data_IF_280017636227
#
_entry.id   IF_280017636227
#
_cell.length_a   1.000
_cell.length_b   1.000
_cell.length_c   1.000
_cell.angle_alpha   90.00
_cell.angle_beta   90.00
_cell.angle_gamma   90.00
#
_symmetry.space_group_name_H-M   'P 1'
#
loop_
_entity.id
_entity.type
_entity.pdbx_description
1 polymer ?
#
# COMPACT_ATOMS: atom_id res chain seq x y z
N UNK A 1 3.22 3.00 -28.18
CA UNK A 1 3.49 4.22 -26.87
C UNK A 1 2.41 4.04 -25.91
N UNK A 2 1.59 3.26 -25.67
CA UNK A 2 0.76 2.45 -24.92
C UNK A 2 1.15 0.78 -24.40
N UNK A 3 1.76 0.41 -24.86
CA UNK A 3 1.95 -1.65 -24.85
C UNK A 3 3.44 -1.52 -24.39
N UNK A 4 3.49 -1.56 -22.73
CA UNK A 4 5.09 -2.04 -22.16
C UNK A 4 6.19 -1.40 -22.17
N UNK A 5 5.93 -0.16 -23.27
CA UNK A 5 7.34 0.38 -22.96
C UNK A 5 6.82 1.72 -21.97
N UNK A 6 8.14 2.20 -21.61
CA UNK A 6 8.18 3.55 -20.45
C UNK A 6 7.71 4.69 -21.11
N UNK A 7 6.73 4.99 -20.39
CA UNK A 7 5.78 6.43 -20.38
C UNK A 7 6.60 7.68 -20.68
N UNK A 8 6.54 8.04 -22.34
CA UNK A 8 7.04 9.84 -22.20
C UNK A 8 6.71 10.90 -21.55
N UNK A 9 6.84 10.42 -20.47
CA UNK A 9 5.53 11.86 -19.71
C UNK A 9 6.21 13.29 -19.97
N UNK A 10 7.17 13.41 -20.26
CA UNK A 10 7.60 14.89 -21.13
C UNK A 10 7.25 15.29 -22.34
N UNK A 11 6.45 14.46 -23.08
CA UNK A 11 5.74 14.49 -24.24
C UNK A 11 4.53 15.54 -24.11
N UNK A 12 4.42 16.40 -25.28
CA UNK A 12 3.22 17.55 -24.99
C UNK A 12 1.73 16.41 -25.01
N UNK A 13 1.91 15.13 -25.57
CA UNK A 13 0.82 14.71 -25.75
C UNK A 13 0.10 13.62 -24.36
N UNK A 14 1.34 13.48 -23.59
CA UNK A 14 1.02 13.39 -22.29
C UNK A 14 0.08 14.12 -20.99
N UNK A 15 1.40 15.38 -21.64
CA UNK A 15 0.38 16.74 -20.96
C UNK A 15 -1.24 17.39 -21.37
N UNK A 16 -1.32 16.63 -22.84
CA UNK A 16 -2.89 17.04 -23.16
C UNK A 16 -3.87 16.70 -22.35
N UNK A 17 -3.75 14.98 -22.29
CA UNK A 17 -4.48 14.14 -21.25
C UNK A 17 -4.11 13.80 -19.69
N UNK A 18 -3.45 15.08 -19.13
CA UNK A 18 -2.81 15.17 -17.77
C UNK A 18 -4.51 16.46 -17.75
N UNK A 19 -4.77 16.60 -16.69
CA UNK A 19 -5.87 16.89 -16.59
C UNK A 19 -5.64 18.63 -15.29
N UNK A 20 -6.11 19.35 -15.33
CA UNK A 20 -5.95 20.61 -14.53
C UNK A 20 -7.03 21.31 -14.46
N UNK A 21 -7.16 22.39 -13.42
CA UNK A 21 -7.90 23.10 -12.52
C UNK A 21 -7.74 24.41 -13.35
N UNK A 22 -9.26 25.49 -13.84
CA UNK A 22 -9.08 26.30 -14.35
C UNK A 22 -8.07 27.13 -14.20
N UNK A 23 -7.61 27.88 -14.88
CA UNK A 23 -6.89 29.22 -14.89
C UNK A 23 -5.47 28.75 -14.08
N UNK A 24 -4.74 27.54 -13.67
CA UNK A 24 -3.98 26.71 -12.87
C UNK A 24 -2.35 26.75 -13.75
N UNK A 25 -1.38 27.41 -13.47
CA UNK A 25 -0.32 27.24 -14.55
C UNK A 25 0.41 25.44 -14.09
N UNK A 26 -0.20 24.86 -13.24
CA UNK A 26 0.20 23.57 -12.39
C UNK A 26 -0.94 22.62 -13.24
N UNK A 27 -0.71 21.14 -13.19
CA UNK A 27 -1.37 20.44 -13.63
C UNK A 27 -1.99 18.83 -12.26
N UNK A 28 -2.24 17.83 -12.97
CA UNK A 28 -2.38 16.76 -12.01
C UNK A 28 -0.48 15.84 -12.26
N UNK A 29 -0.28 15.88 -13.07
CA UNK A 29 1.18 15.63 -13.03
C UNK A 29 2.47 16.35 -11.65
N UNK A 30 1.98 17.66 -11.95
CA UNK A 30 3.05 18.74 -10.68
C UNK A 30 2.50 18.32 -9.72
N UNK A 31 1.20 18.40 -9.51
CA UNK A 31 0.43 17.98 -7.89
C UNK A 31 0.73 16.66 -7.17
N UNK A 32 0.88 15.66 -8.10
CA UNK A 32 1.73 14.05 -8.06
C UNK A 32 3.44 14.21 -7.30
N UNK A 33 3.98 14.95 -8.30
CA UNK A 33 5.59 15.47 -7.93
C UNK A 33 5.80 15.91 -6.87
N UNK A 34 4.90 17.00 -6.69
CA UNK A 34 4.72 17.62 -4.77
C UNK A 34 4.44 16.48 -3.78
N UNK A 35 3.77 15.91 -4.02
CA UNK A 35 3.82 14.22 -3.21
C UNK A 35 4.51 13.44 -3.07
N UNK A 36 5.12 13.10 -4.35
CA UNK A 36 6.51 12.12 -4.25
C UNK A 36 7.40 12.63 -3.81
N UNK A 37 7.97 14.07 -3.73
CA UNK A 37 9.22 14.46 -2.79
C UNK A 37 8.91 14.94 -1.74
N UNK A 38 7.73 14.88 -1.47
CA UNK A 38 7.23 15.08 0.35
C UNK A 38 7.41 13.27 0.88
N UNK A 39 6.76 12.66 0.08
CA UNK A 39 6.45 11.12 0.57
C UNK A 39 7.88 10.24 0.22
N UNK A 40 8.98 10.57 -0.38
CA UNK A 40 10.31 10.10 -0.96
C UNK A 40 11.25 10.50 -0.57
N UNK A 41 11.35 11.84 -0.11
CA UNK A 41 12.28 12.92 0.15
C UNK A 41 13.79 13.04 -1.69
N UNK A 42 12.97 12.72 -2.62
CA UNK A 42 13.78 12.88 -3.47
C UNK A 42 13.05 13.86 -4.84
N UNK A 43 13.91 14.62 -5.72
CA UNK A 43 13.36 15.38 -6.52
C UNK A 43 13.06 14.26 -7.79
N UNK A 44 11.40 14.28 -7.82
CA UNK A 44 11.09 14.38 -9.00
C UNK A 44 11.59 14.25 -10.12
N UNK A 45 11.75 15.43 -10.89
CA UNK A 45 13.05 16.23 -12.09
C UNK A 45 14.05 15.31 -11.88
N UNK A 46 14.56 15.25 -11.14
CA UNK A 46 16.25 14.52 -11.28
C UNK A 46 15.64 13.15 -11.52
N UNK A 47 14.84 12.17 -10.55
CA UNK A 47 14.68 10.66 -11.04
C UNK A 47 14.20 10.46 -12.96
N UNK A 48 13.42 11.68 -13.32
CA UNK A 48 12.80 11.97 -14.34
C UNK A 48 14.03 11.48 -15.50
N UNK A 49 15.36 12.25 -14.99
CA UNK A 49 16.02 12.20 -16.01
C UNK A 49 17.09 11.00 -15.50
N UNK A 50 17.86 10.86 -14.53
CA UNK A 50 18.45 9.78 -14.25
C UNK A 50 18.29 8.33 -14.49
N UNK A 51 16.66 8.15 -13.49
CA UNK A 51 16.14 6.80 -13.72
C UNK A 51 14.86 7.03 -13.81
N UNK A 52 14.09 7.12 -15.22
CA UNK A 52 12.83 7.13 -15.46
C UNK A 52 11.92 6.65 -15.50
N UNK A 53 12.43 4.40 -15.16
CA UNK A 53 11.73 3.89 -14.48
C UNK A 53 11.80 3.74 -13.26
N UNK A 54 12.42 3.95 -12.52
CA UNK A 54 12.20 4.31 -10.84
C UNK A 54 11.29 5.16 -10.89
N UNK A 55 11.65 6.59 -11.23
CA UNK A 55 10.24 7.59 -11.40
C UNK A 55 9.11 7.33 -11.39
N UNK A 56 8.75 6.58 -12.47
CA UNK A 56 7.44 5.86 -13.12
C UNK A 56 6.76 4.94 -11.67
N UNK A 57 7.84 3.86 -11.07
CA UNK A 57 7.29 2.82 -10.02
C UNK A 57 7.35 3.48 -8.83
N UNK A 58 7.87 4.26 -8.55
CA UNK A 58 7.77 5.53 -7.09
C UNK A 58 6.18 6.40 -7.48
N UNK A 59 6.39 7.12 -8.80
CA UNK A 59 4.94 7.79 -9.13
C UNK A 59 3.59 7.24 -9.24
N UNK A 60 3.55 5.75 -9.20
CA UNK A 60 2.47 4.77 -9.45
C UNK A 60 1.88 4.93 -8.13
N UNK A 61 2.81 4.92 -7.18
CA UNK A 61 2.10 4.57 -5.56
C UNK A 61 1.86 5.49 -5.08
N UNK A 62 2.10 6.93 -5.49
CA UNK A 62 1.84 8.34 -4.53
C UNK A 62 0.43 8.52 -4.46
N UNK A 63 -0.12 8.32 -5.01
CA UNK A 63 -2.02 8.66 -5.30
C UNK A 63 -2.34 7.68 -4.41
N UNK A 64 -2.28 6.79 -4.09
CA UNK A 64 -2.26 5.70 -3.51
C UNK A 64 -2.50 5.55 -1.92
N UNK A 65 -0.69 5.81 -1.94
CA UNK A 65 -0.49 6.16 -0.57
C UNK A 65 -1.18 7.91 0.26
N UNK A 66 -1.02 8.33 -0.12
CA UNK A 66 -1.49 10.13 -0.20
C UNK A 66 -3.21 10.06 0.48
N UNK A 67 -4.40 8.99 -0.69
CA UNK A 67 -5.38 9.04 -0.34
C UNK A 67 -5.57 7.87 0.52
N UNK A 68 -4.86 6.37 0.81
CA UNK A 68 -5.07 5.65 1.59
C UNK A 68 -4.84 6.27 2.93
N UNK A 69 -3.73 7.68 3.35
CA UNK A 69 -3.53 8.22 4.93
C UNK A 69 -4.78 9.04 5.28
N UNK A 70 -4.95 9.48 4.16
CA UNK A 70 -6.38 11.00 4.21
C UNK A 70 -8.02 9.93 4.83
N UNK A 71 -7.99 8.57 4.19
CA UNK A 71 -8.73 8.19 4.52
C UNK A 71 -9.01 7.19 5.90
N UNK A 72 -7.33 6.69 5.84
CA UNK A 72 -7.27 6.00 7.49
C UNK A 72 -7.36 7.30 8.65
N UNK A 73 -7.13 8.72 8.24
CA UNK A 73 -7.58 9.77 9.17
C UNK A 73 -8.86 9.83 9.35
N UNK A 74 -9.66 10.12 8.62
CA UNK A 74 -11.17 10.31 7.77
C UNK A 74 -12.17 9.74 8.32
N UNK A 75 -11.46 8.07 8.83
CA UNK A 75 -12.19 6.96 9.05
C UNK A 75 -12.04 6.86 10.63
N UNK A 76 -11.10 7.29 11.20
CA UNK A 76 -10.67 7.33 12.49
C UNK A 76 -12.05 8.05 13.58
N UNK A 77 -11.92 7.78 14.88
CA UNK A 77 -12.82 8.26 15.59
C UNK A 77 -12.23 9.60 16.68
N UNK A 78 -10.97 10.04 16.22
CA UNK A 78 -10.33 11.09 16.23
C UNK A 78 -10.92 12.19 15.57
N UNK A 79 -11.61 11.94 14.58
CA UNK A 79 -12.32 13.51 13.54
C UNK A 79 -13.90 12.79 13.47
N UNK A 80 -14.56 13.61 12.94
CA UNK A 80 -15.63 13.88 12.74
C UNK A 80 -16.10 13.76 11.52
N UNK A 81 -15.72 13.26 10.36
CA UNK A 81 -15.64 12.91 9.02
C UNK A 81 -16.97 11.76 9.31
N UNK A 82 -18.08 12.33 8.16
CA UNK A 82 -19.08 10.85 8.41
C UNK A 82 -19.16 10.86 7.10
N UNK A 83 -18.34 10.41 6.05
CA UNK A 83 -17.89 10.15 4.77
C UNK A 83 -17.18 10.75 4.17
N UNK A 84 -16.71 10.47 2.93
CA UNK A 84 -15.35 10.85 2.01
C UNK A 84 -16.23 9.98 0.16
N UNK A 85 -15.65 10.86 0.06
CA UNK A 85 -16.17 10.47 -2.02
C UNK A 85 -14.09 10.98 -2.42
N UNK A 86 -13.83 9.65 -3.56
CA UNK A 86 -12.70 9.81 -4.19
C UNK A 86 -13.24 10.44 -5.57
N UNK A 87 -12.32 11.94 -5.99
CA UNK A 87 -12.54 12.40 -7.53
C UNK A 87 -11.30 11.34 -8.14
N UNK A 88 -11.38 10.51 -8.97
CA UNK A 88 -12.39 10.20 -9.90
C UNK A 88 -12.23 8.55 -10.14
N UNK A 89 -13.51 7.70 -10.34
CA UNK A 89 -13.34 6.53 -10.87
C UNK A 89 -12.48 6.23 -11.91
N UNK A 90 -12.79 6.23 -13.34
CA UNK A 90 -12.06 6.57 -14.31
C UNK A 90 -11.32 7.06 -14.94
N UNK A 91 -10.69 7.08 -15.86
CA UNK A 91 -9.38 8.41 -16.74
C UNK A 91 -10.52 8.43 -17.97
N UNK A 92 -10.75 9.75 -18.08
CA UNK A 92 -11.41 10.10 -19.40
C UNK A 92 -10.64 10.07 -20.60
N UNK A 93 -9.03 10.51 -20.09
CA UNK A 93 -8.20 9.93 -21.53
C UNK A 93 -6.74 9.37 -20.88
N UNK A 94 -6.19 8.94 -21.68
CA UNK A 94 -4.48 8.61 -21.75
C UNK A 94 -3.44 9.71 -20.92
N UNK A 95 -3.33 9.56 -19.64
CA UNK A 95 -2.28 10.27 -19.10
C UNK A 95 -2.09 10.18 -17.52
N UNK A 96 -1.99 11.13 -16.56
CA UNK A 96 -1.63 10.76 -15.27
C UNK A 96 -2.91 11.77 -14.94
N UNK A 97 -4.46 10.91 -15.11
CA UNK A 97 -5.11 11.32 -14.32
C UNK A 97 -5.32 11.03 -13.31
N UNK A 98 -7.32 11.47 -12.75
CA UNK A 98 -7.17 11.48 -10.99
C UNK A 98 -7.60 9.98 -10.67
N UNK A 99 -7.85 9.49 -11.79
CA UNK A 99 -8.58 8.04 -12.00
C UNK A 99 -8.02 7.18 -10.50
N UNK A 100 -8.66 5.83 -10.04
CA UNK A 100 -8.39 5.08 -9.31
C UNK A 100 -8.24 3.82 -10.19
N UNK A 101 -9.30 3.60 -11.90
CA UNK A 101 -8.92 3.31 -13.11
C UNK A 101 -8.75 4.05 -14.24
N UNK A 102 -7.50 3.56 -14.78
CA UNK A 102 -7.09 4.40 -16.09
C UNK A 102 -7.72 4.78 -17.21
N UNK A 103 -7.56 5.16 -18.16
CA UNK A 103 -8.15 5.39 -19.41
C UNK A 103 -8.38 4.19 -20.53
N UNK A 104 -7.59 2.59 -20.20
CA UNK A 104 -7.52 1.75 -20.46
C UNK A 104 -8.43 0.85 -19.69
N UNK A 105 -8.92 1.10 -18.88
CA UNK A 105 -9.41 0.69 -17.68
C UNK A 105 -9.00 -0.62 -16.64
N UNK A 106 -8.01 -0.11 -16.87
CA UNK A 106 -7.03 -1.02 -15.63
C UNK A 106 -6.91 -0.09 -14.32
N UNK A 107 -6.40 -0.52 -13.27
CA UNK A 107 -6.84 -0.51 -12.09
C UNK A 107 -5.14 -0.14 -11.74
N UNK A 108 -5.63 1.33 -11.19
CA UNK A 108 -4.03 1.84 -10.63
C UNK A 108 -3.84 1.42 -9.11
N UNK A 109 -2.90 1.50 -8.74
CA UNK A 109 -2.12 1.81 -7.64
C UNK A 109 -3.09 2.11 -6.43
N UNK A 110 -3.81 3.26 -6.79
CA UNK A 110 -4.68 3.81 -5.88
C UNK A 110 -6.11 2.92 -5.67
N UNK A 111 -5.94 2.45 -6.56
CA UNK A 111 -7.18 1.45 -6.71
C UNK A 111 -7.37 0.21 -5.20
N UNK A 112 -5.97 -0.69 -5.33
CA UNK A 112 -6.04 -1.65 -4.42
C UNK A 112 -5.42 -0.86 -2.94
N UNK A 113 -4.96 0.24 -2.72
CA UNK A 113 -4.74 1.31 -1.51
C UNK A 113 -5.99 1.68 -0.66
N UNK A 114 -7.12 1.84 -1.88
CA UNK A 114 -8.17 2.69 -1.42
C UNK A 114 -9.09 1.37 -0.81
N UNK A 115 -9.54 0.04 -1.60
CA UNK A 115 -9.80 -1.25 -1.10
C UNK A 115 -9.63 -1.75 -0.01
N UNK A 116 -8.27 -1.92 0.63
CA UNK A 116 -7.98 -2.12 1.90
C UNK A 116 -8.05 -0.56 2.86
N UNK A 117 -8.77 0.14 2.45
CA UNK A 117 -8.69 1.60 3.09
C UNK A 117 -10.53 1.61 3.37
N UNK A 118 -11.30 0.55 2.54
CA UNK A 118 -12.50 0.26 2.35
C UNK A 118 -12.99 -0.67 3.33
N UNK A 119 -12.35 -1.18 3.46
CA UNK A 119 -12.60 -2.55 3.79
C UNK A 119 -14.02 -2.43 5.01
N UNK A 120 -14.81 -3.14 5.05
CA UNK A 120 -15.57 -3.24 6.39
C UNK A 120 -15.52 -3.36 7.91
N UNK A 121 -13.82 -4.75 7.48
CA UNK A 121 -13.26 -5.09 8.77
C UNK A 121 -11.95 -4.19 8.19
N UNK A 122 -12.01 -3.44 9.43
CA UNK A 122 -10.30 -2.58 8.90
C UNK A 122 -9.57 -2.39 10.26
N UNK A 123 -8.59 -2.17 9.87
CA UNK A 123 -7.31 -2.02 11.07
C UNK A 123 -6.94 -0.85 10.56
N UNK A 124 -6.95 0.62 11.24
CA UNK A 124 -6.27 2.28 11.17
C UNK A 124 -5.15 2.37 11.91
N UNK A 125 -3.84 3.17 11.48
CA UNK A 125 -2.74 3.12 12.48
C UNK A 125 -2.78 4.91 12.36
N UNK A 126 -2.82 5.79 13.42
CA UNK A 126 -2.90 7.42 13.57
C UNK A 126 -2.09 7.68 14.42
N UNK A 127 -1.30 8.68 14.00
CA UNK A 127 -0.33 9.46 14.89
C UNK A 127 -0.97 10.40 15.99
N UNK A 128 -1.24 10.19 17.08
CA UNK A 128 -1.97 11.39 18.28
C UNK A 128 -0.56 11.85 18.66
N UNK A 129 0.58 12.21 17.96
CA UNK A 129 1.22 13.34 18.44
C UNK A 129 2.17 12.17 19.80
N UNK A 130 1.94 13.61 20.87
CA UNK A 130 2.46 13.10 22.30
C UNK A 130 1.67 12.16 22.94
N UNK A 131 0.78 10.91 22.65
CA UNK A 131 0.23 10.10 22.61
C UNK A 131 0.78 8.73 22.26
N UNK A 132 1.16 9.04 21.14
CA UNK A 132 1.77 8.02 20.27
C UNK A 132 1.07 7.44 19.32
N UNK A 133 1.40 6.19 19.11
CA UNK A 133 0.49 5.46 17.88
C UNK A 133 -0.67 4.95 18.55
N UNK A 134 -1.96 4.65 17.89
CA UNK A 134 -3.08 4.25 18.05
C UNK A 134 -3.09 3.31 16.61
N UNK A 135 -3.94 1.84 17.47
CA UNK A 135 -4.47 1.07 16.26
C UNK A 135 -5.94 1.51 16.76
N UNK A 136 -6.59 0.89 15.58
CA UNK A 136 -8.38 1.41 15.47
C UNK A 136 -8.44 0.46 14.72
N UNK A 137 -9.43 -0.49 15.20
CA UNK A 137 -9.92 -1.80 14.33
C UNK A 137 -11.61 -1.17 14.20
N UNK A 138 -11.90 -1.16 13.26
CA UNK A 138 -13.65 -0.73 13.06
C UNK A 138 -13.94 -2.26 12.13
N UNK A 139 -15.46 -2.55 12.82
CA UNK A 139 -16.04 -3.61 12.20
C UNK A 139 -17.66 -2.71 11.81
N UNK A 140 -17.53 -2.63 10.88
CA UNK A 140 -18.85 -2.06 9.78
C UNK A 140 -19.64 -2.97 9.49
N UNK A 141 -19.64 -4.30 10.03
CA UNK A 141 -19.75 -5.51 9.44
C UNK A 141 -21.50 -5.31 10.63
N UNK A 142 -22.33 -6.26 9.87
CA UNK A 142 -23.64 -6.39 10.52
C UNK A 142 -23.71 -7.76 11.91
N UNK A 143 -22.77 -8.62 11.99
CA UNK A 143 -22.60 -9.39 12.76
C UNK A 143 -20.97 -9.04 13.67
N UNK A 144 -21.12 -9.82 14.92
CA UNK A 144 -20.01 -9.32 15.78
C UNK A 144 -18.24 -10.21 15.43
N UNK A 145 -17.29 -9.48 15.27
CA UNK A 145 -15.97 -9.70 14.69
C UNK A 145 -15.22 -10.57 16.14
N UNK A 146 -14.72 -11.55 15.75
CA UNK A 146 -13.95 -12.66 16.97
C UNK A 146 -12.52 -12.85 16.26
N UNK A 147 -11.66 -12.61 16.69
CA UNK A 147 -9.74 -12.35 16.24
C UNK A 147 -9.17 -12.15 17.39
N UNK A 148 -7.96 -11.83 16.23
CA UNK A 148 -6.98 -11.04 17.28
C UNK A 148 -6.28 -10.35 16.31
N UNK A 149 -5.90 -8.83 16.73
CA UNK A 149 -4.90 -7.69 16.42
C UNK A 149 -3.67 -8.06 16.77
N UNK A 150 -2.76 -8.49 15.68
CA UNK A 150 -1.01 -8.96 15.87
C UNK A 150 -0.92 -7.37 15.48
N UNK A 151 0.64 -6.87 16.28
CA UNK A 151 0.97 -6.17 16.57
C UNK A 151 2.58 -6.16 16.01
N UNK A 152 3.33 -5.29 14.88
CA UNK A 152 4.56 -5.89 15.04
C UNK A 152 5.51 -4.94 14.38
N UNK A 153 6.83 -4.38 15.68
CA UNK A 153 7.66 -3.30 15.43
C UNK A 153 8.76 -3.96 14.47
N UNK A 154 9.26 -3.33 13.52
CA UNK A 154 10.13 -3.49 12.19
C UNK A 154 11.14 -2.54 12.91
N UNK A 155 12.53 -2.63 13.24
CA UNK A 155 13.72 -1.69 12.65
C UNK A 155 14.07 -1.90 11.83
N UNK A 156 15.33 -0.55 11.65
CA UNK A 156 15.79 -0.40 10.30
C UNK A 156 16.39 -1.56 9.77
N UNK A 157 16.88 -2.51 10.33
CA UNK A 157 17.88 -3.42 9.49
C UNK A 157 16.50 -5.03 9.69
N UNK A 158 14.79 -4.57 9.42
CA UNK A 158 13.99 -5.24 8.60
C UNK A 158 14.03 -6.17 10.20
N UNK A 159 14.47 -6.43 11.23
CA UNK A 159 14.00 -6.93 12.07
C UNK A 159 12.65 -6.84 12.97
N UNK A 160 12.08 -8.00 13.13
CA UNK A 160 10.83 -7.89 14.26
C UNK A 160 11.60 -7.97 15.51
N UNK A 161 11.43 -6.41 16.36
CA UNK A 161 11.76 -6.10 18.05
C UNK A 161 11.02 -6.33 18.72
N UNK A 162 9.88 -6.22 18.52
CA UNK A 162 8.66 -6.12 19.39
C UNK A 162 7.18 -7.06 18.60
N UNK A 163 6.93 -7.73 19.58
CA UNK A 163 5.85 -8.38 18.86
C UNK A 163 4.23 -8.70 19.82
N UNK A 164 2.88 -8.38 19.40
CA UNK A 164 1.92 -8.41 20.76
C UNK A 164 1.16 -9.15 19.66
N UNK A 165 0.03 -9.93 20.59
CA UNK A 165 -0.81 -10.23 19.89
C UNK A 165 -2.00 -10.00 20.89
N UNK A 166 -3.49 -9.35 20.59
CA UNK A 166 -4.58 -9.03 21.01
C UNK A 166 -6.06 -9.91 20.99
N UNK A 167 -6.28 -10.54 21.65
CA UNK A 167 -7.80 -11.69 21.38
C UNK A 167 -8.25 -10.13 21.87
N UNK A 168 -9.64 -10.44 20.79
CA UNK A 168 -10.68 -8.88 20.78
C UNK A 168 -11.99 -9.62 19.95
N UNK A 169 -12.87 -8.99 21.18
CA UNK A 169 -14.14 -9.35 20.10
C UNK A 169 -14.95 -7.91 20.20
N UNK A 170 -15.46 -7.70 19.20
CA UNK A 170 -15.46 -6.18 18.21
C UNK A 170 -17.43 -6.28 18.09
N UNK A 171 -18.09 -5.94 18.74
CA UNK A 171 -19.84 -6.32 18.22
C UNK A 171 -20.06 -5.31 16.66
N UNK A 172 -21.18 -6.06 16.30
CA UNK A 172 -21.33 -5.08 15.13
C UNK A 172 -21.32 -3.92 14.95
N UNK A 173 -20.95 -3.12 14.06
CA UNK A 173 -21.20 -1.80 13.69
C UNK A 173 -20.12 -0.38 15.13
N UNK A 174 -19.59 -1.69 15.46
CA UNK A 174 -18.38 -1.14 16.74
C UNK A 174 -16.90 -0.46 16.26
N UNK A 175 -16.04 0.16 16.54
CA UNK A 175 -15.00 -0.30 16.53
C UNK A 175 -14.31 0.17 18.35
N UNK A 176 -12.74 -0.48 18.34
CA UNK A 176 -12.26 0.01 19.35
C UNK A 176 -10.87 0.41 18.89
N UNK A 177 -10.23 0.83 20.18
CA UNK A 177 -9.06 1.70 19.82
C UNK A 177 -7.96 1.34 20.36
N UNK A 178 -6.48 1.04 20.74
CA UNK A 178 -5.67 0.12 21.03
C UNK A 178 -4.78 1.74 20.84
N UNK A 179 -3.65 1.71 22.18
CA UNK A 179 -2.87 2.58 22.06
C UNK A 179 -1.71 1.89 22.21
N UNK A 180 -0.91 2.14 20.93
CA UNK A 180 0.36 0.83 20.73
C UNK A 180 1.35 0.47 21.94
N UNK A 181 1.91 1.72 22.11
CA UNK A 181 3.16 1.49 23.59
C UNK A 181 2.37 1.16 24.38
N UNK A 182 1.10 1.22 25.27
CA UNK A 182 0.76 0.71 26.01
C UNK A 182 0.08 -0.79 25.43
N UNK A 183 -0.33 -1.23 24.47
CA UNK A 183 -0.24 -2.70 24.61
C UNK A 183 1.02 -3.33 24.39
N UNK A 184 2.19 -3.00 23.93
CA UNK A 184 3.73 -3.47 23.95
C UNK A 184 4.23 -3.47 25.27
N UNK A 185 3.53 -2.83 26.28
CA UNK A 185 3.89 -2.38 27.71
C UNK A 185 5.68 -2.03 27.40
N UNK A 186 6.18 -1.54 26.56
CA UNK A 186 7.04 -0.37 27.09
C UNK A 186 6.54 1.05 25.80
N UNK A 187 7.77 2.09 26.63
CA UNK A 187 7.28 3.24 25.91
C UNK A 187 8.55 3.29 24.81
N UNK A 188 7.97 3.17 23.59
CA UNK A 188 9.16 3.20 21.72
C UNK A 188 9.13 4.82 21.05
N UNK A 189 8.48 5.44 22.03
CA UNK A 189 7.69 6.67 20.72
C UNK A 189 8.44 6.26 19.17
N UNK A 190 6.97 5.87 19.46
CA UNK A 190 6.15 5.14 18.39
C UNK A 190 5.82 6.17 17.41
N UNK A 191 5.43 7.27 17.50
CA UNK A 191 5.18 8.30 16.33
C UNK A 191 6.50 9.06 16.09
N UNK A 192 7.93 8.91 17.16
CA UNK A 192 9.38 9.77 17.09
C UNK A 192 8.72 11.24 17.24
N UNK A 193 7.79 11.57 18.16
CA UNK A 193 7.62 12.95 18.44
C UNK A 193 8.66 13.43 19.57
N UNK A 194 9.27 13.01 20.50
CA UNK A 194 9.97 13.03 21.59
C UNK A 194 11.54 13.55 20.59
N UNK A 195 11.54 12.40 20.01
CA UNK A 195 13.01 12.17 19.37
C UNK A 195 14.14 11.77 20.01
N UNK A 196 13.76 10.96 20.88
CA UNK A 196 14.69 10.58 22.41
C UNK A 196 15.42 8.72 21.13
N UNK A 197 17.06 9.36 20.85
CA UNK A 197 17.76 8.76 20.47
C UNK A 197 17.52 8.72 18.29
N UNK A 198 18.16 7.69 18.03
CA UNK A 198 18.06 7.33 16.75
C UNK A 198 16.55 6.76 16.41
N UNK A 199 16.32 7.13 14.80
CA UNK A 199 15.43 6.12 14.25
C UNK A 199 14.72 5.09 14.34
N UNK A 200 14.84 4.59 15.54
CA UNK A 200 15.02 2.85 15.27
C UNK A 200 13.82 2.17 14.93
N UNK A 201 12.50 2.89 14.59
CA UNK A 201 11.51 1.85 14.49
C UNK A 201 11.50 2.80 12.70
N UNK A 202 11.50 1.40 11.71
CA UNK A 202 11.38 1.50 10.61
C UNK A 202 9.12 1.68 10.26
N UNK A 203 8.62 0.55 10.41
CA UNK A 203 7.25 0.27 10.36
C UNK A 203 7.02 -0.06 11.80
N UNK A 204 5.51 0.28 11.27
CA UNK A 204 4.50 -0.92 12.50
C UNK A 204 3.37 -1.53 11.52
N UNK A 205 3.29 -3.35 11.85
CA UNK A 205 2.35 -3.47 11.08
C UNK A 205 1.53 -3.93 11.97
N UNK A 206 0.25 -3.72 11.56
CA UNK A 206 -0.75 -4.69 12.48
C UNK A 206 -1.48 -5.20 11.17
N UNK A 207 -1.73 -6.14 11.52
CA UNK A 207 -2.64 -7.76 10.82
C UNK A 207 -3.73 -8.45 12.22
N UNK A 208 -5.01 -8.16 11.56
CA UNK A 208 -6.29 -8.51 11.93
C UNK A 208 -6.54 -10.16 11.37
N UNK A 209 -7.09 -11.31 12.28
CA UNK A 209 -7.21 -12.61 12.02
C UNK A 209 -8.24 -12.64 12.80
N UNK A 210 -9.15 -13.28 11.54
CA UNK A 210 -10.46 -14.54 12.03
C UNK A 210 -10.16 -16.16 11.40
N UNK A 211 -10.20 -16.64 12.23
CA UNK A 211 -9.98 -18.40 12.20
C UNK A 211 -8.60 -18.41 11.08
N UNK A 212 -7.51 -17.84 11.99
CA UNK A 212 -6.01 -17.66 11.56
C UNK A 212 -6.03 -17.22 10.22
N UNK A 213 -7.26 -16.67 9.50
CA UNK A 213 -7.03 -15.90 8.25
C UNK A 213 -7.22 -14.58 8.29
N UNK A 214 -5.98 -14.03 8.11
CA UNK A 214 -5.82 -12.53 7.65
C UNK A 214 -7.07 -11.93 6.93
N UNK A 215 -7.60 -10.95 7.77
CA UNK A 215 -8.93 -10.14 7.41
C UNK A 215 -8.44 -8.99 6.97
N UNK A 216 -7.54 -8.49 7.56
CA UNK A 216 -7.09 -6.83 7.09
C UNK A 216 -5.31 -6.76 7.68
N UNK A 217 -4.82 -6.41 6.91
CA UNK A 217 -3.71 -5.36 7.46
C UNK A 217 -3.62 -3.63 6.98
N UNK A 218 -2.12 -3.70 8.25
CA UNK A 218 -1.89 -2.31 7.58
C UNK A 218 -0.74 -1.56 8.33
N UNK A 219 -0.04 -0.86 7.58
CA UNK A 219 1.68 -0.64 7.80
C UNK A 219 1.50 1.21 8.38
N UNK A 220 2.11 1.66 9.21
CA UNK A 220 2.46 2.89 9.66
C UNK A 220 4.33 2.86 9.62
N UNK A 221 4.16 4.03 9.03
CA UNK A 221 5.92 4.33 8.91
C UNK A 221 6.54 5.69 9.23
N UNK A 222 6.60 5.57 10.25
CA UNK A 222 7.02 7.06 11.33
C UNK A 222 7.60 7.74 10.46
N UNK A 223 8.60 7.50 9.82
CA UNK A 223 9.82 7.98 9.40
C UNK A 223 9.50 8.27 7.87
N UNK A 224 10.05 7.33 6.79
CA UNK A 224 10.52 7.53 5.93
C UNK A 224 9.59 5.93 5.25
N UNK A 225 9.06 5.85 3.89
CA UNK A 225 8.81 5.22 3.16
C UNK A 225 9.83 4.00 2.83
N UNK A 226 9.85 3.00 2.84
CA UNK A 226 11.28 1.83 2.50
C UNK A 226 10.96 1.50 1.36
N UNK A 227 11.77 2.42 0.65
CA UNK A 227 12.06 2.27 -0.68
C UNK A 227 13.36 2.29 -1.31
N UNK A 228 14.34 2.44 -0.22
CA UNK A 228 15.77 2.01 -0.53
C UNK A 228 16.36 0.80 -0.53
N UNK A 229 16.84 0.46 -2.35
CA UNK A 229 17.11 -0.60 -2.80
C UNK A 229 17.89 -1.72 -1.59
N UNK A 230 17.10 -3.07 -1.51
CA UNK A 230 18.06 -4.10 -0.50
C UNK A 230 18.22 -5.14 -1.00
N UNK A 231 19.30 -5.74 -0.62
CA UNK A 231 19.31 -7.44 -0.89
C UNK A 231 17.65 -8.09 -0.36
N UNK A 232 17.44 -8.89 -1.14
CA UNK A 232 16.31 -9.20 -0.17
C UNK A 232 16.16 -10.34 -1.17
N UNK A 233 15.96 -11.24 0.25
CA UNK A 233 15.33 -12.73 -0.29
C UNK A 233 13.77 -12.90 -0.38
N UNK A 234 13.10 -13.37 -1.57
CA UNK A 234 11.76 -13.69 -2.06
C UNK A 234 11.45 -14.67 -2.46
N UNK A 235 10.85 -15.51 -1.54
CA UNK A 235 10.27 -16.82 -2.03
C UNK A 235 8.99 -16.53 -2.84
N UNK A 236 8.61 -17.34 -4.09
CA UNK A 236 7.74 -16.99 -4.49
C UNK A 236 7.01 -18.72 -5.15
N UNK A 237 5.52 -19.10 -4.61
CA UNK A 237 5.18 -20.13 -4.48
C UNK A 237 4.30 -20.16 -5.27
N UNK A 238 3.24 -20.70 -6.34
CA UNK A 238 2.42 -21.00 -7.09
C UNK A 238 1.30 -22.17 -6.91
N UNK A 239 0.24 -21.68 -6.69
CA UNK A 239 -0.70 -23.13 -6.98
C UNK A 239 -1.83 -22.66 -8.06
N UNK A 240 -2.06 -23.79 -9.09
CA UNK A 240 -3.11 -23.61 -9.59
C UNK A 240 -4.23 -24.47 -9.27
N UNK A 241 -5.46 -23.71 -8.79
CA UNK A 241 -6.55 -24.32 -8.28
C UNK A 241 -7.56 -25.20 -9.59
N UNK A 242 -7.53 -24.47 -10.71
CA UNK A 242 -8.05 -24.82 -11.83
C UNK A 242 -7.51 -23.68 -12.88
N UNK A 243 -8.00 -24.28 -14.28
CA UNK A 243 -7.57 -23.65 -15.30
C UNK A 243 -7.64 -22.37 -15.54
N UNK A 244 -8.35 -21.47 -14.76
CA UNK A 244 -9.25 -20.01 -14.40
C UNK A 244 -8.61 -19.65 -12.94
N UNK A 245 -8.55 -20.31 -12.05
CA UNK A 245 -7.96 -19.85 -11.05
C UNK A 245 -6.51 -20.03 -10.24
N UNK A 246 -5.53 -19.19 -9.72
CA UNK A 246 -4.44 -19.72 -9.01
C UNK A 246 -3.97 -19.07 -8.09
N UNK A 247 -3.11 -19.63 -7.15
CA UNK A 247 -2.98 -18.42 -6.15
C UNK A 247 -1.20 -18.03 -6.17
N UNK A 248 -0.71 -17.08 -5.96
CA UNK A 248 0.74 -16.47 -5.62
C UNK A 248 0.79 -16.49 -4.34
N UNK A 249 1.93 -17.74 -3.45
CA UNK A 249 2.21 -16.73 -1.70
C UNK A 249 3.61 -16.19 -1.90
N UNK A 250 3.66 -15.31 -1.24
CA UNK A 250 4.74 -14.77 -1.43
C UNK A 250 5.63 -14.82 0.14
N UNK A 251 6.69 -14.65 0.63
CA UNK A 251 7.45 -14.76 1.24
C UNK A 251 8.63 -14.21 1.35
N UNK A 252 8.80 -12.73 2.31
CA UNK A 252 9.93 -11.88 2.23
C UNK A 252 10.99 -12.27 3.42
N UNK A 253 12.22 -11.73 3.28
CA UNK A 253 12.99 -11.46 4.71
C UNK A 253 13.13 -9.94 5.07
N UNK A 254 13.02 -9.47 4.03
CA UNK A 254 13.18 -7.66 4.07
C UNK A 254 11.52 -7.25 4.38
N UNK A 255 11.37 -6.15 4.85
CA UNK A 255 9.55 -5.22 4.28
C UNK A 255 10.34 -5.15 3.31
N UNK A 256 8.93 -4.71 2.16
CA UNK A 256 8.88 -4.57 0.78
C UNK A 256 7.39 -3.86 0.73
N UNK A 257 7.67 -2.49 0.71
CA UNK A 257 6.26 -1.58 0.89
C UNK A 257 6.33 -1.38 -1.21
N UNK A 258 5.14 -1.28 -1.17
CA UNK A 258 4.34 -1.17 -2.66
C UNK A 258 4.33 -2.46 -3.72
N UNK A 259 4.72 -4.05 -3.48
CA UNK A 259 4.48 -4.91 -4.16
C UNK A 259 3.76 -4.99 -5.01
N UNK A 260 4.01 -4.90 -6.36
CA UNK A 260 3.44 -5.11 -7.19
C UNK A 260 3.37 -6.32 -7.95
N UNK A 261 2.21 -6.67 -8.12
CA UNK A 261 2.36 -8.29 -8.96
C UNK A 261 1.93 -8.32 -10.00
N UNK A 262 2.05 -8.52 -11.50
CA UNK A 262 1.73 -8.26 -13.10
C UNK A 262 2.26 -10.06 -13.47
N UNK A 263 0.55 -10.61 -13.78
CA UNK A 263 0.22 -11.68 -14.27
C UNK A 263 -0.50 -11.36 -15.28
N UNK A 264 0.01 -11.21 -16.82
CA UNK A 264 -0.83 -11.13 -17.67
C UNK A 264 -2.41 -11.62 -18.07
N UNK A 265 -3.24 -11.23 -18.77
CA UNK A 265 -4.87 -12.08 -18.51
C UNK A 265 -5.11 -12.36 -17.36
N UNK A 266 -4.35 -12.30 -16.24
CA UNK A 266 -4.84 -12.28 -14.54
C UNK A 266 -5.47 -10.96 -13.81
N UNK A 267 -6.37 -11.29 -13.22
CA UNK A 267 -7.05 -10.16 -12.56
C UNK A 267 -6.45 -10.74 -11.21
N UNK A 268 -5.56 -9.43 -10.14
CA UNK A 268 -4.94 -9.80 -8.84
C UNK A 268 -6.21 -9.48 -7.97
N UNK A 269 -6.69 -10.64 -6.74
CA UNK A 269 -7.04 -10.02 -5.49
C UNK A 269 -7.02 -9.12 -4.85
N UNK A 270 -5.56 -8.93 -5.08
CA UNK A 270 -4.69 -7.79 -4.26
C UNK A 270 -3.37 -7.50 -4.67
N UNK A 271 -3.09 -6.16 -4.75
CA UNK A 271 -1.94 -5.71 -5.52
C UNK A 271 -1.26 -4.10 -4.93
N UNK A 272 -0.42 -4.01 -5.33
CA UNK A 272 0.61 -3.02 -4.56
C UNK A 272 0.70 -2.89 -2.86
N UNK A 273 0.55 -4.15 -2.75
CA UNK A 273 0.65 -4.41 -0.35
C UNK A 273 2.17 -4.27 -0.48
N UNK A 274 1.83 -4.36 0.61
CA UNK A 274 3.31 -4.43 2.06
C UNK A 274 3.71 -5.90 2.31
N UNK A 275 4.76 -6.41 1.88
CA UNK A 275 5.59 -7.77 2.39
C UNK A 275 5.62 -7.00 3.56
N UNK A 276 5.34 -7.85 5.45
CA UNK A 276 5.88 -7.81 6.42
C UNK A 276 7.11 -9.15 6.41
N UNK A 277 8.27 -8.76 7.17
CA UNK A 277 9.15 -9.72 7.01
C UNK A 277 8.83 -10.94 7.72
N UNK A 278 9.09 -11.60 7.18
CA UNK A 278 8.81 -13.68 7.37
C UNK A 278 7.38 -13.80 7.54
N UNK A 279 6.52 -12.47 7.49
CA UNK A 279 5.07 -13.19 7.07
C UNK A 279 4.80 -13.56 5.48
N UNK A 280 3.87 -14.72 5.39
CA UNK A 280 3.96 -14.67 3.84
C UNK A 280 2.36 -14.14 3.56
N UNK A 281 2.24 -13.60 2.69
CA UNK A 281 1.11 -13.04 1.57
C UNK A 281 0.25 -13.69 0.82
N UNK A 282 -0.63 -14.61 0.42
CA UNK A 282 -1.22 -15.10 -0.63
C UNK A 282 -2.30 -14.77 -1.25
N UNK A 283 -1.89 -13.97 -2.66
CA UNK A 283 -2.99 -13.42 -3.24
C UNK A 283 -3.37 -14.29 -4.62
N UNK A 284 -4.93 -14.57 -4.75
CA UNK A 284 -6.00 -15.39 -5.84
C UNK A 284 -5.25 -14.14 -6.93
N UNK A 285 -5.28 -15.18 -7.83
CA UNK A 285 -5.19 -14.38 -9.49
C UNK A 285 -6.64 -15.19 -9.96
N UNK A 286 -7.19 -14.27 -10.62
CA UNK A 286 -8.44 -14.64 -11.27
C UNK A 286 -8.15 -14.29 -13.29
N UNK A 287 -8.24 -15.36 -14.06
CA UNK A 287 -8.24 -15.27 -15.34
C UNK A 287 -9.18 -14.58 -16.16
N UNK A 288 -8.99 -13.39 -16.56
CA UNK A 288 -9.83 -12.25 -17.49
C UNK A 288 -9.91 -12.52 -19.12
N UNK A 289 -8.84 -12.52 -19.52
CA UNK A 289 -8.15 -13.28 -20.42
C UNK A 289 -7.36 -14.62 -21.15
N UNK A 290 -7.50 -14.96 -22.29
CA UNK A 290 -6.92 -16.48 -22.42
C UNK A 290 -5.34 -16.11 -23.10
N UNK A 291 -4.34 -16.36 -22.59
CA UNK A 291 -2.93 -15.88 -22.82
C UNK A 291 -2.14 -17.14 -22.88
N UNK A 292 -1.19 -17.06 -24.39
CA UNK A 292 -0.75 -18.76 -24.78
C UNK A 292 0.64 -19.28 -24.06
N UNK A 293 0.86 -18.14 -22.66
CA UNK A 293 1.65 -18.76 -22.34
C UNK A 293 1.63 -18.09 -20.65
N UNK A 294 1.36 -18.51 -19.60
CA UNK A 294 1.68 -17.86 -18.51
C UNK A 294 3.13 -17.39 -18.03
N UNK A 295 3.38 -16.53 -18.11
CA UNK A 295 4.22 -15.19 -17.87
C UNK A 295 3.92 -14.31 -16.42
N UNK A 296 4.62 -13.83 -15.48
CA UNK A 296 4.84 -12.56 -14.85
C UNK A 296 5.63 -12.49 -14.15
N UNK A 297 5.48 -11.41 -13.38
CA UNK A 297 6.94 -10.42 -12.48
C UNK A 297 6.08 -9.73 -11.37
N UNK A 298 7.19 -9.70 -10.61
CA UNK A 298 6.62 -9.47 -9.17
C UNK A 298 8.01 -7.73 -9.38
N UNK A 299 7.54 -6.65 -8.91
CA UNK A 299 8.21 -5.76 -8.85
C UNK A 299 8.24 -5.21 -7.39
N UNK A 300 9.11 -4.30 -7.01
CA UNK A 300 8.76 -3.18 -5.67
C UNK A 300 10.24 -1.96 -5.59
N UNK A 301 9.76 -0.85 -5.00
CA UNK A 301 10.89 0.05 -5.05
C UNK A 301 12.08 -0.31 -4.50
N UNK A 302 11.95 -1.72 -3.15
CA UNK A 302 13.38 -2.01 -2.63
C UNK A 302 13.81 -2.92 -3.60
N UNK A 303 13.18 -3.57 -4.53
CA UNK A 303 13.72 -4.96 -5.11
C UNK A 303 14.85 -3.81 -6.24
N UNK A 304 15.95 -4.70 -6.35
CA UNK A 304 17.46 -4.21 -7.34
C UNK A 304 16.78 -4.69 -8.91
N UNK A 305 15.90 -5.79 -8.50
CA UNK A 305 15.38 -6.08 -9.98
C UNK A 305 14.22 -7.09 -10.02
N UNK A 306 13.43 -7.04 -11.16
CA UNK A 306 11.99 -7.89 -11.08
C UNK A 306 12.62 -8.67 -11.09
N UNK A 307 11.36 -9.99 -10.21
CA UNK A 307 11.23 -11.05 -9.97
C UNK A 307 10.33 -12.39 -10.68
N UNK A 308 10.61 -13.13 -11.09
CA UNK A 308 10.22 -13.37 -12.43
C UNK A 308 9.22 -14.84 -11.41
N UNK A 309 7.57 -14.69 -11.83
CA UNK A 309 7.35 -15.80 -11.29
C UNK A 309 7.05 -16.96 -12.63
N UNK A 310 7.25 -18.06 -11.63
CA UNK A 310 7.73 -19.81 -12.36
C UNK A 310 5.96 -20.06 -12.60
N UNK A 311 5.10 -20.33 -13.35
CA UNK A 311 4.15 -21.26 -13.26
C UNK A 311 4.56 -23.17 -13.62
#
# INVERSE_FOLDING_TARGET
MFGNELAVVHDPRWKAGTPRDSGTGWDFDDIRDHYFQELFKSSALEQRYVDPERYMQLSELVSGEVVARVFNEWRSSANNCSGALTWFFQDIKLGAGWGIIDGLAQTKAAYYFLKRAWQPLFVGLTNENFQGVNAEVHNERDCDFNGHLDIRLIDQHDQVIAHESIALTIAKRKSETFNLDAVLGHFFDLAYVYKFGPKNIKAIATTLFEDEQVVADNHYFPNELPVAYCDCELTIETHTIDPENLTITLLSNKLLYGVKVEVPGFFPSDNFFTLTPGMAKTIFLQQQEEVPRRKGVITAPALNEAKRIKF
#
